data_IF_911967643163
#
_entry.id   IF_911967643163
#
_cell.length_a   1.000
_cell.length_b   1.000
_cell.length_c   1.000
_cell.angle_alpha   90.00
_cell.angle_beta   90.00
_cell.angle_gamma   90.00
#
_symmetry.space_group_name_H-M   'P 1'
#
loop_
_entity.id
_entity.type
_entity.pdbx_description
1 polymer ?
#
# COMPACT_ATOMS: atom_id res chain seq x y z
N UNK A 1 -23.90 -5.67 -16.55
CA UNK A 1 -23.78 -4.57 -16.96
C UNK A 1 -22.28 -4.63 -18.04
N UNK A 2 -22.18 -4.46 -19.02
CA UNK A 2 -20.62 -4.40 -19.91
C UNK A 2 -20.20 -3.42 -19.55
N UNK A 3 -18.52 -3.74 -19.17
CA UNK A 3 -17.81 -2.29 -18.90
C UNK A 3 -16.16 -2.79 -19.71
N UNK A 4 -15.47 -1.60 -19.33
CA UNK A 4 -14.51 -2.19 -19.81
C UNK A 4 -12.95 -2.64 -18.77
N UNK A 5 -12.31 -3.28 -19.00
CA UNK A 5 -11.37 -3.71 -18.03
C UNK A 5 -10.37 -4.43 -18.75
N UNK A 6 -9.05 -4.21 -18.01
CA UNK A 6 -7.32 -4.53 -18.06
C UNK A 6 -7.50 -6.11 -17.46
N UNK A 7 -7.67 -7.30 -18.05
CA UNK A 7 -7.33 -8.68 -18.30
C UNK A 7 -6.10 -9.33 -17.95
N UNK A 8 -5.64 -9.58 -17.37
CA UNK A 8 -4.35 -10.46 -17.41
C UNK A 8 -5.02 -11.98 -17.85
N UNK A 9 -4.70 -12.64 -18.54
CA UNK A 9 -4.66 -13.96 -19.10
C UNK A 9 -3.88 -14.72 -18.48
N UNK A 10 -2.73 -15.26 -18.84
CA UNK A 10 -1.57 -16.14 -18.39
C UNK A 10 -0.33 -15.13 -17.93
N UNK A 11 0.32 -16.00 -17.04
CA UNK A 11 1.58 -15.51 -15.75
C UNK A 11 2.25 -14.15 -16.71
N UNK A 12 3.02 -13.62 -16.21
CA UNK A 12 3.52 -12.35 -17.23
C UNK A 12 3.32 -11.80 -18.54
N UNK A 13 1.53 -12.10 -18.95
CA UNK A 13 1.30 -11.53 -19.65
C UNK A 13 1.12 -10.20 -19.67
N UNK A 14 1.49 -9.42 -20.57
CA UNK A 14 0.67 -7.50 -20.60
C UNK A 14 -1.07 -8.13 -20.31
N UNK A 15 -1.80 -6.77 -19.99
CA UNK A 15 -3.12 -6.51 -20.13
C UNK A 15 -3.65 -6.18 -21.28
N UNK A 16 -4.69 -7.01 -21.36
CA UNK A 16 -5.47 -6.75 -21.97
C UNK A 16 -6.56 -6.06 -21.88
N UNK A 17 -7.44 -4.66 -22.39
CA UNK A 17 -8.15 -4.04 -22.14
C UNK A 17 -9.36 -4.44 -23.26
N UNK A 18 -10.43 -5.03 -22.75
CA UNK A 18 -11.68 -5.60 -23.36
C UNK A 18 -13.04 -5.33 -22.81
N UNK A 19 -14.25 -5.88 -23.53
CA UNK A 19 -15.26 -5.82 -22.88
C UNK A 19 -15.68 -6.67 -22.03
N UNK A 20 -15.93 -6.26 -20.71
CA UNK A 20 -16.91 -7.39 -19.75
C UNK A 20 -18.03 -7.76 -19.20
N UNK A 21 -18.57 -8.43 -18.74
CA UNK A 21 -19.72 -8.43 -17.48
C UNK A 21 -19.20 -7.93 -16.64
N UNK A 22 -20.37 -7.34 -15.66
CA UNK A 22 -19.98 -6.78 -14.28
C UNK A 22 -21.52 -6.91 -13.82
N UNK A 23 -21.54 -8.00 -13.18
CA UNK A 23 -22.61 -8.25 -12.07
C UNK A 23 -23.17 -6.69 -11.52
N UNK A 24 -24.48 -7.06 -11.04
CA UNK A 24 -24.64 -5.91 -9.97
C UNK A 24 -24.79 -6.47 -8.70
N UNK A 25 -24.42 -4.87 -7.70
CA UNK A 25 -24.20 -5.34 -6.59
C UNK A 25 -25.18 -6.11 -5.94
N UNK A 26 -24.43 -6.88 -4.53
CA UNK A 26 -25.20 -7.99 -4.21
C UNK A 26 -25.12 -7.17 -2.44
N UNK A 27 -25.91 -7.78 -1.62
CA UNK A 27 -25.70 -7.52 -0.56
C UNK A 27 -24.73 -7.15 0.63
N UNK A 28 -24.44 -6.01 0.81
CA UNK A 28 -23.67 -4.82 1.39
C UNK A 28 -22.46 -4.72 0.76
N UNK A 29 -23.01 -4.68 -0.87
CA UNK A 29 -21.80 -4.38 -2.28
C UNK A 29 -22.67 -2.66 -2.46
N UNK A 30 -21.24 -2.42 -3.12
CA UNK A 30 -21.53 -0.75 -4.06
C UNK A 30 -21.22 -1.41 -5.17
N UNK A 31 -21.81 -0.39 -5.99
CA UNK A 31 -20.98 -0.59 -7.43
C UNK A 31 -20.37 1.18 -7.78
N UNK A 32 -19.05 1.10 -7.99
CA UNK A 32 -18.27 2.59 -7.96
C UNK A 32 -18.02 2.66 -9.36
N UNK A 33 -18.36 3.66 -10.35
CA UNK A 33 -17.36 4.16 -11.53
C UNK A 33 -16.15 4.62 -10.90
N UNK A 34 -14.87 3.87 -11.60
CA UNK A 34 -13.89 3.94 -11.43
C UNK A 34 -13.13 5.48 -12.52
N UNK A 35 -12.85 5.97 -11.23
CA UNK A 35 -11.96 7.59 -12.20
C UNK A 35 -10.54 7.88 -11.99
N UNK A 36 -10.51 6.95 -10.98
CA UNK A 36 -8.01 6.51 -11.08
C UNK A 36 -8.37 4.93 -10.46
N UNK A 37 -7.01 4.32 -11.24
CA UNK A 37 -6.31 3.31 -10.20
C UNK A 37 -5.36 3.45 -9.92
N UNK A 38 -4.12 3.12 -8.99
CA UNK A 38 -3.17 3.43 -8.47
C UNK A 38 -2.38 1.74 -9.05
N UNK A 39 -1.06 1.81 -9.60
CA UNK A 39 -0.29 0.81 -9.93
C UNK A 39 0.93 0.44 -9.27
N UNK A 40 0.98 -0.77 -8.04
CA UNK A 40 1.36 -1.13 -7.04
C UNK A 40 2.14 -2.73 -8.08
N UNK A 41 3.34 -2.40 -7.10
CA UNK A 41 4.44 -3.99 -7.30
C UNK A 41 3.65 -5.02 -6.95
N UNK A 42 2.33 -4.84 -6.17
CA UNK A 42 1.41 -6.14 -5.84
C UNK A 42 0.60 -7.04 -6.61
N UNK A 43 0.28 -5.26 -7.58
CA UNK A 43 -0.05 -5.89 -9.09
C UNK A 43 0.68 -7.00 -9.99
N UNK A 44 2.38 -6.15 -10.23
CA UNK A 44 2.90 -6.76 -11.13
C UNK A 44 3.30 -8.39 -10.49
N UNK A 45 3.26 -8.46 -8.74
CA UNK A 45 3.63 -9.87 -8.51
C UNK A 45 2.68 -11.10 -8.40
N UNK A 46 1.41 -10.27 -8.68
CA UNK A 46 0.38 -11.34 -8.90
C UNK A 46 0.48 -11.62 -9.83
N UNK A 47 0.62 -10.29 -11.29
CA UNK A 47 0.52 -10.93 -12.96
C UNK A 47 1.51 -11.58 -13.16
N UNK A 48 2.51 -12.17 -12.44
CA UNK A 48 4.43 -12.87 -12.77
C UNK A 48 3.91 -13.74 -11.62
N UNK A 49 2.51 -14.34 -10.74
CA UNK A 49 2.35 -15.14 -9.94
C UNK A 49 3.52 -15.73 -9.25
N UNK A 50 3.94 -14.39 -8.47
CA UNK A 50 5.21 -14.74 -7.02
C UNK A 50 4.02 -14.42 -5.80
N UNK A 51 2.91 -13.55 -6.34
CA UNK A 51 1.80 -14.05 -5.19
C UNK A 51 0.78 -14.60 -5.73
N UNK A 52 0.23 -16.13 -5.55
CA UNK A 52 -0.80 -16.54 -5.99
C UNK A 52 -2.28 -16.25 -6.31
N UNK A 53 -2.60 -15.64 -7.67
CA UNK A 53 -4.28 -15.64 -7.83
C UNK A 53 -4.32 -16.20 -8.80
N UNK A 54 -5.97 -16.92 -9.45
CA UNK A 54 -6.67 -17.47 -10.00
C UNK A 54 -6.33 -16.45 -11.15
N UNK A 55 -5.79 -16.89 -12.18
CA UNK A 55 -6.33 -15.85 -13.71
C UNK A 55 -7.03 -17.07 -14.35
N UNK A 56 -7.97 -16.19 -15.32
CA UNK A 56 -7.69 -14.82 -15.82
C UNK A 56 -8.14 -13.73 -14.80
N UNK A 57 -7.43 -13.33 -14.64
CA UNK A 57 -8.13 -11.52 -14.16
C UNK A 57 -8.42 -10.44 -14.14
N UNK A 58 -9.04 -9.33 -13.48
CA UNK A 58 -8.92 -8.29 -13.09
C UNK A 58 -8.12 -7.84 -12.10
N UNK A 59 -6.88 -6.91 -12.31
CA UNK A 59 -6.35 -6.76 -11.39
C UNK A 59 -6.85 -5.47 -10.87
N UNK A 60 -5.58 -3.84 -10.08
CA UNK A 60 -6.43 -3.09 -9.53
C UNK A 60 -6.49 -3.34 -8.49
N UNK A 61 -6.04 -2.86 -7.12
CA UNK A 61 -6.45 -2.94 -5.68
C UNK A 61 -6.12 -0.97 -5.02
N UNK A 62 -5.79 -0.10 -5.72
CA UNK A 62 -5.69 1.31 -5.76
C UNK A 62 -7.11 2.06 -5.88
N UNK A 63 -8.04 1.55 -5.83
CA UNK A 63 -9.33 2.39 -7.11
C UNK A 63 -9.83 3.37 -6.19
N UNK A 64 -10.30 4.37 -6.70
CA UNK A 64 -11.20 5.80 -6.51
C UNK A 64 -12.00 6.18 -7.75
N UNK A 65 -13.07 6.44 -6.70
CA UNK A 65 -14.55 6.83 -8.01
C UNK A 65 -15.51 7.20 -7.25
N UNK A 66 -16.36 7.47 -7.67
CA UNK A 66 -18.31 7.75 -7.57
C UNK A 66 -18.86 6.25 -7.34
N UNK A 67 -19.97 6.28 -6.49
CA UNK A 67 -20.85 5.59 -6.36
C UNK A 67 -21.95 6.08 -7.23
N UNK A 68 -22.28 4.76 -7.92
CA UNK A 68 -23.66 4.52 -8.95
C UNK A 68 -24.72 4.28 -8.52
N UNK A 69 -24.19 3.08 -7.98
CA UNK A 69 -25.50 1.94 -7.00
C UNK A 69 -25.17 1.62 -5.98
N UNK A 70 -26.35 1.21 -5.33
CA UNK A 70 -25.89 0.33 -3.99
C UNK A 70 -26.77 -0.88 -3.55
N UNK A 71 -26.21 -1.77 -3.29
CA UNK A 71 -27.05 -3.47 -3.09
C UNK A 71 -27.67 -2.97 -2.03
N UNK A 72 -28.30 -4.42 -1.48
CA UNK A 72 -29.48 -4.11 -0.04
C UNK A 72 -28.50 -4.55 0.80
N UNK A 73 -29.17 -3.73 1.97
CA UNK A 73 -27.84 -3.71 3.32
C UNK A 73 -27.00 -2.66 3.02
N UNK A 74 -26.63 -2.02 2.31
CA UNK A 74 -25.53 -0.83 2.21
C UNK A 74 -25.87 0.62 3.17
N UNK A 75 -25.85 0.77 4.23
CA UNK A 75 -26.50 2.20 5.16
C UNK A 75 -24.91 3.41 5.03
N UNK A 76 -24.15 2.83 4.58
CA UNK A 76 -22.87 3.90 4.50
C UNK A 76 -22.57 4.91 3.70
N UNK A 77 -23.12 4.30 2.42
CA UNK A 77 -22.81 5.01 1.13
C UNK A 77 -24.05 5.77 0.86
N UNK A 78 -24.29 6.26 -0.55
CA UNK A 78 -25.38 6.68 -1.01
C UNK A 78 -24.55 6.66 -2.22
N UNK A 79 -25.76 7.08 -3.74
CA UNK A 79 -25.56 7.44 -5.21
C UNK A 79 -24.95 8.96 -4.91
N UNK A 80 -23.73 8.97 -5.76
CA UNK A 80 -22.80 10.15 -5.98
C UNK A 80 -21.91 10.47 -4.86
N UNK A 81 -21.52 9.31 -3.94
CA UNK A 81 -20.94 9.66 -2.73
C UNK A 81 -19.35 9.32 -3.22
N UNK A 82 -18.53 10.13 -3.21
CA UNK A 82 -16.60 9.96 -3.74
C UNK A 82 -16.03 9.34 -2.83
N UNK A 83 -15.73 7.91 -3.34
CA UNK A 83 -14.81 7.19 -2.28
C UNK A 83 -13.36 6.47 -2.86
N UNK A 84 -12.46 6.40 -1.92
CA UNK A 84 -11.55 5.56 -2.17
C UNK A 84 -11.61 4.18 -1.78
N UNK A 85 -10.84 3.17 -2.55
CA UNK A 85 -11.18 1.79 -2.06
C UNK A 85 -9.51 1.16 -1.42
N UNK A 86 -9.72 0.54 -0.76
CA UNK A 86 -8.67 -0.44 -0.14
C UNK A 86 -9.03 -1.62 0.22
N UNK A 87 -7.67 -2.28 0.98
CA UNK A 87 -8.08 -3.53 1.18
C UNK A 87 -9.24 -4.36 1.70
N UNK A 88 -9.47 -5.61 1.63
CA UNK A 88 -10.53 -6.24 2.15
C UNK A 88 -10.18 -6.93 3.28
N UNK A 89 -10.99 -6.84 4.02
CA UNK A 89 -11.42 -7.68 5.42
C UNK A 89 -13.09 -8.06 5.58
N UNK A 90 -12.99 -9.36 6.69
CA UNK A 90 -14.28 -9.84 6.64
C UNK A 90 -15.29 -9.53 8.03
N UNK A 91 -14.92 -8.11 8.34
CA UNK A 91 -15.69 -7.48 9.60
C UNK A 91 -16.46 -8.20 10.28
N UNK A 92 -15.88 -9.71 10.58
CA UNK A 92 -16.47 -10.87 11.63
C UNK A 92 -15.61 -11.77 12.95
N UNK A 93 -14.61 -11.77 11.87
CA UNK A 93 -13.42 -12.49 12.74
C UNK A 93 -13.29 -11.73 14.18
N UNK A 94 -12.25 -12.76 14.66
CA UNK A 94 -11.69 -11.78 16.23
C UNK A 94 -10.55 -10.98 15.96
N UNK A 95 -9.87 -11.02 14.91
CA UNK A 95 -8.85 -9.42 14.82
C UNK A 95 -9.83 -8.47 14.22
N UNK A 96 -10.38 -8.47 13.56
CA UNK A 96 -11.89 -7.64 12.95
C UNK A 96 -12.87 -7.04 13.94
N UNK A 97 -13.00 -7.81 14.95
CA UNK A 97 -13.73 -7.44 16.34
C UNK A 97 -12.66 -6.05 16.94
N UNK A 98 -11.66 -6.67 16.63
CA UNK A 98 -10.83 -5.97 18.09
C UNK A 98 -9.92 -4.55 17.07
N UNK A 99 -10.46 -4.39 16.28
CA UNK A 99 -11.05 -3.27 15.30
C UNK A 99 -9.23 -3.47 14.63
N UNK A 100 -8.46 -4.17 14.21
CA UNK A 100 -7.34 -5.10 13.45
C UNK A 100 -7.82 -5.83 11.89
N UNK A 101 -8.23 -5.23 11.36
CA UNK A 101 -9.04 -5.56 10.25
C UNK A 101 -7.13 -5.97 9.12
N UNK A 102 -6.23 -5.54 8.95
CA UNK A 102 -4.90 -5.48 8.32
C UNK A 102 -4.56 -7.10 8.80
N UNK A 103 -5.33 -7.22 9.95
CA UNK A 103 -4.59 -8.70 10.59
C UNK A 103 -6.13 -9.97 10.07
N UNK A 104 -6.48 -9.40 9.16
CA UNK A 104 -8.28 -10.38 9.30
C UNK A 104 -7.67 -11.53 8.65
N UNK A 105 -8.35 -12.82 9.61
CA UNK A 105 -8.05 -14.43 9.60
C UNK A 105 -8.44 -14.55 8.23
N UNK A 106 -9.04 -13.80 7.08
CA UNK A 106 -9.61 -13.72 5.41
C UNK A 106 -8.83 -13.40 4.75
N UNK A 107 -7.88 -12.64 5.36
CA UNK A 107 -7.14 -11.79 4.14
C UNK A 107 -6.80 -11.86 3.20
N UNK A 108 -6.08 -12.95 3.02
CA UNK A 108 -5.69 -13.76 1.89
C UNK A 108 -6.00 -14.80 0.93
N UNK A 109 -7.47 -14.55 1.76
CA UNK A 109 -8.55 -15.54 0.60
C UNK A 109 -9.53 -14.16 -0.01
N UNK A 110 -9.82 -13.24 0.69
CA UNK A 110 -10.54 -11.87 0.09
C UNK A 110 -9.72 -11.15 -0.88
N UNK A 111 -8.18 -11.20 -0.62
CA UNK A 111 -7.64 -10.18 -1.66
C UNK A 111 -7.04 -11.09 -2.60
N UNK A 112 -6.23 -12.27 -2.70
CA UNK A 112 -5.55 -12.78 -3.78
C UNK A 112 -6.61 -14.07 -4.20
N UNK A 113 -7.54 -14.47 -3.51
CA UNK A 113 -8.62 -15.52 -3.52
C UNK A 113 -9.23 -16.16 -4.87
N UNK A 114 -9.82 -14.53 -5.73
CA UNK A 114 -9.74 -14.52 -7.07
C UNK A 114 -11.41 -14.67 -7.08
N UNK A 115 -11.89 -14.32 -5.62
CA UNK A 115 -13.40 -14.81 -6.08
C UNK A 115 -13.54 -13.69 -4.59
N UNK A 116 -15.25 -13.19 -4.08
CA UNK A 116 -16.00 -12.40 -3.32
C UNK A 116 -16.05 -13.59 -2.00
N UNK A 117 -16.39 -12.83 -0.98
CA UNK A 117 -16.66 -13.62 0.33
C UNK A 117 -17.86 -14.49 0.18
N UNK A 118 -18.54 -14.26 -0.99
CA UNK A 118 -19.91 -15.69 -1.06
C UNK A 118 -19.47 -16.40 -2.13
N UNK A 119 -18.43 -16.58 -2.59
CA UNK A 119 -17.42 -17.91 -3.48
C UNK A 119 -17.81 -17.62 -4.41
N UNK A 120 -18.40 -16.36 -5.04
CA UNK A 120 -18.76 -16.05 -6.39
C UNK A 120 -17.40 -14.77 -6.78
N UNK A 121 -17.71 -14.87 -8.16
CA UNK A 121 -17.15 -13.73 -8.90
C UNK A 121 -18.36 -12.61 -9.31
N UNK A 122 -17.90 -11.45 -9.57
CA UNK A 122 -18.78 -10.54 -10.36
C UNK A 122 -18.42 -9.83 -11.75
N UNK A 123 -17.21 -10.23 -12.06
CA UNK A 123 -16.73 -10.50 -13.74
C UNK A 123 -16.81 -11.63 -14.11
N UNK A 124 -17.10 -11.20 -15.39
CA UNK A 124 -17.39 -12.84 -16.64
C UNK A 124 -16.89 -11.80 -17.90
N UNK A 125 -16.00 -13.08 -18.90
CA UNK A 125 -15.82 -12.41 -20.08
C UNK A 125 -17.23 -12.46 -20.67
N UNK A 126 -17.46 -11.77 -21.96
CA UNK A 126 -18.73 -11.95 -22.92
C UNK A 126 -19.75 -13.46 -23.35
N UNK A 127 -18.65 -14.43 -22.69
CA UNK A 127 -19.14 -15.85 -23.62
C UNK A 127 -19.23 -16.39 -21.92
N UNK A 128 -19.60 -15.47 -20.78
CA UNK A 128 -19.94 -16.16 -19.60
C UNK A 128 -19.15 -17.08 -18.77
N UNK A 129 -17.61 -16.97 -19.47
CA UNK A 129 -16.81 -17.22 -18.11
C UNK A 129 -15.93 -16.50 -17.40
N UNK A 130 -15.46 -17.06 -15.98
CA UNK A 130 -15.37 -16.49 -14.71
C UNK A 130 -14.17 -15.73 -14.71
N UNK A 131 -14.07 -14.63 -14.52
CA UNK A 131 -12.60 -13.87 -14.25
C UNK A 131 -12.58 -13.64 -12.72
N UNK A 132 -11.44 -13.64 -12.16
CA UNK A 132 -10.78 -13.88 -10.82
C UNK A 132 -10.57 -12.25 -10.31
N UNK A 133 -11.44 -11.63 -9.27
CA UNK A 133 -11.36 -10.74 -8.57
C UNK A 133 -10.69 -10.32 -7.64
N UNK A 134 -9.53 -9.07 -7.55
CA UNK A 134 -8.46 -8.62 -6.86
C UNK A 134 -8.59 -7.77 -5.92
N UNK A 135 -8.22 -8.19 -4.48
CA UNK A 135 -8.63 -7.32 -3.75
C UNK A 135 -10.09 -6.85 -3.28
N UNK A 136 -10.60 -7.70 -3.52
CA UNK A 136 -12.19 -7.15 -3.98
C UNK A 136 -12.90 -6.23 -4.61
N UNK A 137 -11.74 -5.95 -5.25
CA UNK A 137 -12.30 -4.42 -5.98
C UNK A 137 -11.66 -4.67 -7.37
N UNK A 138 -10.87 -5.27 -7.66
CA UNK A 138 -10.35 -5.19 -9.40
C UNK A 138 -11.05 -3.69 -10.06
N UNK A 139 -9.93 -2.57 -9.74
CA UNK A 139 -10.04 -1.39 -10.31
C UNK A 139 -9.04 -1.15 -11.43
N UNK A 140 -8.60 -2.26 -12.23
CA UNK A 140 -8.18 -1.87 -13.85
C UNK A 140 -9.33 -2.13 -15.02
N UNK A 141 -10.67 -1.03 -14.31
CA UNK A 141 -11.64 -1.29 -15.07
C UNK A 141 -12.42 0.05 -14.47
N UNK A 142 -13.20 0.32 -15.43
CA UNK A 142 -14.16 1.57 -15.36
C UNK A 142 -15.24 1.64 -14.31
N UNK A 143 -15.66 0.44 -14.05
CA UNK A 143 -16.19 0.00 -12.96
C UNK A 143 -16.08 -0.86 -12.27
N UNK A 144 -16.21 -1.08 -11.08
CA UNK A 144 -16.24 -2.16 -9.91
C UNK A 144 -17.33 -2.28 -8.62
N UNK A 145 -17.43 -3.57 -8.70
CA UNK A 145 -18.24 -3.94 -7.64
C UNK A 145 -17.59 -4.17 -6.33
N UNK A 146 -17.70 -3.40 -5.32
CA UNK A 146 -17.01 -3.71 -3.71
C UNK A 146 -17.60 -3.57 -2.72
N UNK A 147 -17.23 -4.44 -1.55
CA UNK A 147 -18.15 -4.35 -0.42
C UNK A 147 -18.03 -3.40 0.09
N UNK A 148 -19.00 -2.88 1.11
CA UNK A 148 -19.16 -1.17 1.39
C UNK A 148 -18.24 -1.38 2.48
N UNK A 149 -17.42 -2.13 3.21
CA UNK A 149 -16.56 -2.18 4.41
C UNK A 149 -15.23 -2.13 3.88
N UNK A 150 -14.96 -2.18 2.51
CA UNK A 150 -13.59 -1.65 1.84
C UNK A 150 -13.59 -0.23 1.30
N UNK A 151 -14.39 0.30 1.17
CA UNK A 151 -14.63 1.64 0.70
C UNK A 151 -14.54 2.32 2.09
N UNK A 152 -13.79 3.87 1.41
CA UNK A 152 -13.77 4.76 2.61
C UNK A 152 -14.51 6.19 1.34
N UNK A 153 -14.92 7.04 2.75
CA UNK A 153 -15.57 7.97 2.12
C UNK A 153 -14.63 9.21 1.85
N UNK A 154 -14.69 9.67 1.06
CA UNK A 154 -13.63 11.03 0.72
C UNK A 154 -14.61 12.71 1.22
N UNK A 155 -13.87 13.09 2.32
CA UNK A 155 -14.53 14.21 3.27
C UNK A 155 -14.92 15.39 2.80
N UNK A 156 -14.43 15.30 1.68
CA UNK A 156 -13.59 16.47 0.85
C UNK A 156 -14.17 16.39 -0.76
N UNK A 157 -15.06 17.68 -0.94
CA UNK A 157 -15.88 17.32 -2.55
C UNK A 157 -15.33 18.11 -3.15
N UNK A 158 -14.15 18.65 -3.17
CA UNK A 158 -13.02 19.42 -3.76
C UNK A 158 -11.69 18.68 -4.78
N UNK A 159 -11.60 17.43 -3.58
CA UNK A 159 -10.34 16.28 -3.62
C UNK A 159 -10.13 15.52 -5.14
N UNK A 160 -9.32 15.92 -5.81
CA UNK A 160 -9.38 14.74 -6.87
C UNK A 160 -9.01 13.30 -6.76
N UNK A 161 -9.94 12.73 -6.91
CA UNK A 161 -10.12 11.17 -6.89
C UNK A 161 -8.59 10.71 -7.12
N UNK A 162 -8.41 11.37 -8.43
CA UNK A 162 -6.89 10.69 -8.74
C UNK A 162 -5.44 10.38 -7.73
N UNK A 163 -5.97 11.30 -6.86
CA UNK A 163 -5.03 11.49 -5.67
C UNK A 163 -4.95 10.46 -4.80
N UNK A 164 -6.50 10.56 -4.59
CA UNK A 164 -7.12 9.65 -3.19
C UNK A 164 -7.01 7.66 -3.71
N UNK A 165 -6.59 7.58 -4.80
CA UNK A 165 -6.31 6.32 -6.05
C UNK A 165 -5.55 5.79 -5.03
N UNK A 166 -4.07 5.88 -4.93
CA UNK A 166 -3.26 5.70 -4.26
C UNK A 166 -3.37 5.45 -2.72
N UNK A 167 -3.85 5.83 -1.93
CA UNK A 167 -3.69 6.11 -0.66
C UNK A 167 -4.72 4.57 -0.13
N UNK A 168 -5.59 3.87 -1.11
CA UNK A 168 -5.80 2.68 -0.76
C UNK A 168 -4.73 1.64 -0.56
N UNK A 169 -3.31 1.40 -0.29
CA UNK A 169 -2.39 0.78 -0.97
C UNK A 169 -1.05 1.47 0.20
N UNK A 170 -0.41 1.59 -1.03
CA UNK A 170 1.21 2.25 -0.77
C UNK A 170 0.93 3.27 0.35
N UNK A 171 0.58 4.45 0.20
CA UNK A 171 0.93 5.76 0.37
C UNK A 171 0.26 5.06 2.17
N UNK A 172 -0.79 4.69 2.66
CA UNK A 172 -1.59 4.04 3.78
C UNK A 172 -0.52 2.88 4.52
N UNK A 173 0.43 2.39 3.24
CA UNK A 173 1.04 1.67 4.51
C UNK A 173 2.47 2.11 4.53
N UNK A 174 3.08 2.95 3.94
CA UNK A 174 4.42 3.52 4.72
C UNK A 174 3.74 4.69 5.50
N UNK A 175 2.79 5.42 5.77
CA UNK A 175 2.44 5.93 6.12
C UNK A 175 1.99 5.88 7.67
N UNK A 176 0.94 4.09 7.67
CA UNK A 176 0.90 3.63 8.94
C UNK A 176 2.12 2.62 9.13
N UNK A 177 2.96 2.51 8.63
CA UNK A 177 4.18 2.21 9.34
C UNK A 177 4.37 2.81 10.68
N UNK A 178 4.82 3.93 10.27
CA UNK A 178 5.13 5.01 10.96
C UNK A 178 4.32 5.24 12.04
N UNK A 179 2.78 6.15 11.81
CA UNK A 179 1.56 6.20 12.73
C UNK A 179 1.18 5.57 13.63
N UNK A 180 1.17 4.01 13.20
CA UNK A 180 -0.14 3.52 13.52
C UNK A 180 1.09 2.54 14.35
N UNK A 181 1.49 1.56 13.44
CA UNK A 181 2.74 1.11 14.10
C UNK A 181 4.16 1.22 14.93
N UNK A 182 4.88 1.95 14.55
CA UNK A 182 6.19 2.29 15.33
C UNK A 182 5.72 3.63 16.11
N UNK A 183 5.10 4.45 15.72
CA UNK A 183 4.56 5.91 16.82
C UNK A 183 6.03 6.18 17.75
N UNK A 184 6.85 6.65 16.87
CA UNK A 184 8.21 6.67 17.33
C UNK A 184 8.06 8.04 18.52
N UNK A 185 8.91 8.36 18.98
CA UNK A 185 9.01 9.12 20.64
C UNK A 185 9.17 10.52 19.41
N UNK A 186 8.61 11.76 19.94
CA UNK A 186 9.53 13.11 19.78
C UNK A 186 10.99 13.15 19.64
N UNK A 187 11.12 13.63 18.53
CA UNK A 187 12.81 14.15 18.45
C UNK A 187 13.71 13.10 18.39
N UNK A 188 12.84 11.73 18.13
CA UNK A 188 13.32 10.32 17.86
C UNK A 188 14.21 10.15 16.46
N UNK A 189 14.99 9.15 15.96
CA UNK A 189 15.69 9.10 14.85
C UNK A 189 14.79 7.79 13.99
N UNK A 190 14.91 8.06 12.61
CA UNK A 190 14.26 7.01 11.57
C UNK A 190 15.07 6.81 10.70
N UNK A 191 15.34 5.36 10.24
CA UNK A 191 16.28 5.08 9.32
C UNK A 191 14.89 4.62 8.04
N UNK A 192 14.92 5.28 7.02
CA UNK A 192 13.94 4.69 6.03
C UNK A 192 14.63 3.74 4.53
N UNK A 193 14.28 2.67 4.82
CA UNK A 193 15.48 1.86 3.23
C UNK A 193 14.50 1.59 2.15
N UNK A 194 14.63 2.33 1.02
CA UNK A 194 14.10 2.17 0.07
C UNK A 194 13.17 3.80 -0.06
N UNK A 195 13.32 4.35 -1.15
CA UNK A 195 12.39 5.68 -1.36
C UNK A 195 11.58 5.53 -2.76
N UNK A 196 10.61 4.58 -2.76
CA UNK A 196 9.42 4.31 -3.55
C UNK A 196 8.53 5.05 -2.79
N UNK A 197 7.04 4.92 -3.29
CA UNK A 197 6.11 5.33 -2.76
C UNK A 197 5.71 5.08 -1.14
N UNK A 198 5.97 3.88 -0.54
CA UNK A 198 5.79 3.19 1.11
C UNK A 198 6.86 4.06 1.36
N UNK A 199 8.39 4.28 1.27
CA UNK A 199 9.07 4.79 1.82
C UNK A 199 9.22 6.32 1.81
N UNK A 200 8.82 7.14 1.22
CA UNK A 200 8.37 8.20 0.75
C UNK A 200 7.08 8.70 1.75
N UNK A 201 6.16 8.12 1.72
CA UNK A 201 5.07 7.70 2.60
C UNK A 201 5.82 7.65 4.04
N UNK A 202 6.37 6.77 4.61
CA UNK A 202 7.12 6.83 5.53
C UNK A 202 7.72 7.94 6.13
N UNK A 203 8.33 8.62 5.55
CA UNK A 203 9.27 10.02 5.58
C UNK A 203 8.43 11.29 5.85
N UNK A 204 7.46 11.26 5.42
CA UNK A 204 6.82 12.13 5.85
C UNK A 204 6.00 11.88 6.81
N UNK A 205 5.46 10.70 7.35
CA UNK A 205 4.89 10.48 8.58
C UNK A 205 5.83 10.20 9.57
N UNK A 206 7.17 10.25 9.11
CA UNK A 206 8.24 10.55 10.60
C UNK A 206 8.41 11.80 10.88
N UNK A 207 8.14 12.37 9.63
CA UNK A 207 8.42 14.45 10.00
C UNK A 207 6.79 15.12 10.94
N UNK A 208 5.75 14.21 10.31
CA UNK A 208 4.32 14.29 11.15
C UNK A 208 4.62 14.23 12.40
N UNK A 209 5.22 12.84 12.63
CA UNK A 209 5.26 12.39 14.35
C UNK A 209 6.58 12.87 15.41
N UNK A 210 7.33 14.06 14.33
CA UNK A 210 7.95 14.72 14.90
C UNK A 210 9.38 14.00 14.92
N UNK A 211 10.22 13.68 14.70
CA UNK A 211 11.05 12.92 14.51
C UNK A 211 12.45 13.57 14.43
N UNK A 212 13.39 13.55 15.11
CA UNK A 212 14.05 14.62 15.04
C UNK A 212 15.12 14.43 13.64
N UNK A 213 15.53 13.35 13.36
CA UNK A 213 16.16 12.55 12.45
C UNK A 213 15.68 11.51 11.36
N UNK A 214 15.42 12.03 9.92
CA UNK A 214 15.01 10.86 9.35
C UNK A 214 16.04 10.56 8.41
N UNK A 215 16.54 9.45 8.52
CA UNK A 215 17.88 9.21 6.97
C UNK A 215 17.02 8.37 6.02
N UNK A 216 16.87 9.04 4.85
CA UNK A 216 16.27 8.32 3.51
C UNK A 216 17.26 7.53 2.66
N UNK A 217 17.77 6.14 2.65
CA UNK A 217 18.48 4.93 1.96
C UNK A 217 17.82 4.66 1.26
N UNK A 218 18.67 5.15 0.00
CA UNK A 218 18.72 4.65 -1.37
C UNK A 218 19.77 4.26 -2.52
N UNK A 219 19.56 3.87 -3.50
CA UNK A 219 20.19 3.82 -4.74
C UNK A 219 20.14 4.73 -6.11
N UNK A 220 19.21 6.07 -5.74
CA UNK A 220 18.81 6.80 -7.13
C UNK A 220 19.10 7.97 -6.56
N UNK A 221 19.61 8.79 -6.99
CA UNK A 221 20.34 9.99 -6.51
C UNK A 221 18.56 11.36 -6.32
N UNK A 222 18.05 11.19 -7.48
CA UNK A 222 16.98 12.20 -7.76
C UNK A 222 15.81 11.49 -6.42
N UNK A 223 15.53 10.33 -6.24
CA UNK A 223 14.79 9.72 -5.64
C UNK A 223 15.34 9.97 -4.13
N UNK A 224 16.48 10.15 -3.84
CA UNK A 224 16.97 10.65 -2.38
C UNK A 224 17.19 12.81 -2.41
N UNK A 225 16.82 13.41 -3.70
CA UNK A 225 16.50 14.40 -3.44
C UNK A 225 15.53 14.93 -3.28
N UNK A 226 14.50 13.69 -3.92
CA UNK A 226 12.90 13.71 -3.47
C UNK A 226 12.71 13.83 -1.85
N UNK A 227 13.46 12.68 -1.54
CA UNK A 227 13.18 12.22 0.23
C UNK A 227 13.33 13.58 1.13
N UNK A 228 14.48 14.36 0.52
CA UNK A 228 14.63 15.29 1.66
C UNK A 228 13.50 16.76 1.01
N UNK A 229 13.36 17.14 0.15
CA UNK A 229 11.83 17.57 -0.21
C UNK A 229 10.81 17.12 1.01
N UNK A 230 10.62 15.95 1.01
CA UNK A 230 9.62 15.56 1.54
C UNK A 230 9.19 14.95 2.88
N UNK A 231 11.01 15.41 3.86
CA UNK A 231 11.09 15.79 5.24
C UNK A 231 12.75 15.01 5.89
N UNK A 232 13.02 14.01 4.43
CA UNK A 232 14.62 13.37 5.57
C UNK A 232 15.46 14.46 5.67
N UNK A 233 15.98 14.60 6.97
CA UNK A 233 16.92 15.18 7.11
C UNK A 233 18.94 15.36 7.01
N UNK A 234 18.52 13.69 6.39
CA UNK A 234 19.85 13.02 5.70
C UNK A 234 19.43 12.18 4.57
N UNK A 235 20.47 11.98 3.75
CA UNK A 235 20.32 10.70 2.98
C UNK A 235 21.38 10.21 2.90
N UNK A 236 21.14 8.76 2.48
CA UNK A 236 22.97 7.92 2.61
C UNK A 236 22.79 6.79 1.02
N UNK A 237 23.41 7.34 -0.10
CA UNK A 237 23.31 6.46 -1.65
C UNK A 237 23.97 5.24 -0.89
N UNK A 238 23.28 4.03 -0.96
CA UNK A 238 23.76 2.64 -1.10
C UNK A 238 25.00 2.21 -2.33
N UNK A 239 25.11 3.38 -3.00
CA UNK A 239 25.87 2.93 -4.42
C UNK A 239 27.46 3.71 -3.87
N UNK A 240 27.06 4.63 -3.47
CA UNK A 240 28.34 5.06 -3.16
C UNK A 240 29.22 4.79 -1.87
N UNK A 241 28.87 4.07 -1.02
CA UNK A 241 29.35 3.59 0.43
C UNK A 241 29.45 1.84 0.11
N UNK A 242 30.80 1.45 0.92
CA UNK A 242 31.17 -0.23 1.45
C UNK A 242 30.15 -0.93 2.12
N UNK A 243 30.33 -0.21 3.36
CA UNK A 243 29.60 -0.59 4.47
C UNK A 243 28.37 0.53 4.34
N UNK A 244 27.01 -0.05 4.28
CA UNK A 244 26.15 0.71 4.39
C UNK A 244 25.55 1.16 5.55
N UNK A 245 25.75 -0.04 6.52
CA UNK A 245 25.59 0.22 7.94
C UNK A 245 26.31 0.92 8.70
N UNK A 246 27.38 0.71 8.62
CA UNK A 246 28.64 1.74 9.42
C UNK A 246 28.00 3.48 8.51
N UNK A 247 27.61 3.31 7.39
CA UNK A 247 27.36 4.93 6.56
C UNK A 247 26.22 5.20 7.34
N UNK A 248 25.17 4.28 7.13
CA UNK A 248 23.89 5.08 8.46
C UNK A 248 24.15 5.31 10.07
N UNK A 249 24.85 4.42 10.50
CA UNK A 249 25.59 5.01 11.94
C UNK A 249 26.41 5.97 11.93
N UNK A 250 27.14 6.24 10.72
CA UNK A 250 27.72 7.28 10.81
C UNK A 250 27.43 8.70 10.92
N UNK A 251 26.36 8.89 10.24
CA UNK A 251 25.57 9.90 10.12
C UNK A 251 24.30 10.26 10.90
N UNK A 252 24.18 9.41 12.20
CA UNK A 252 22.66 9.27 13.02
C UNK A 252 23.43 10.07 14.01
N UNK A 253 22.52 10.51 14.81
CA UNK A 253 22.92 11.49 16.05
C UNK A 253 23.83 10.93 16.82
N UNK A 254 23.14 9.87 17.79
CA UNK A 254 24.56 9.61 18.22
C UNK A 254 25.81 8.00 17.80
N UNK A 255 25.54 8.48 16.60
CA UNK A 255 26.64 7.58 15.91
C UNK A 255 27.19 5.59 15.94
N UNK A 256 25.73 5.57 17.05
CA UNK A 256 25.67 3.97 17.29
C UNK A 256 24.59 3.39 16.58
N UNK A 257 23.32 4.26 15.60
CA UNK A 257 22.74 3.97 15.31
C UNK A 257 21.29 5.08 15.21
N UNK A 258 20.12 4.35 14.72
CA UNK A 258 18.98 5.33 14.82
C UNK A 258 17.46 3.89 16.04
N UNK A 259 16.80 5.13 16.63
CA UNK A 259 15.79 4.41 17.53
C UNK A 259 14.81 3.73 16.74
N UNK A 260 14.59 3.86 15.36
CA UNK A 260 13.89 2.88 14.11
C UNK A 260 14.30 2.77 13.06
N UNK A 261 13.88 1.23 12.01
CA UNK A 261 13.94 1.48 11.04
C UNK A 261 12.47 1.11 9.95
N UNK A 262 12.74 1.43 8.66
CA UNK A 262 11.40 0.59 7.71
C UNK A 262 12.56 0.37 6.54
N UNK A 263 12.07 -1.32 6.31
CA UNK A 263 12.38 -1.80 4.95
C UNK A 263 11.34 -1.65 3.97
N UNK A 264 11.54 -1.28 2.71
CA UNK A 264 10.73 -1.09 2.23
C UNK A 264 10.71 -1.51 0.98
N UNK A 265 12.08 -2.60 0.64
CA UNK A 265 12.55 -2.92 -0.69
C UNK A 265 12.32 -4.47 -0.99
N UNK A 266 11.63 -5.24 -0.02
CA UNK A 266 11.65 -6.69 -0.38
C UNK A 266 12.50 -7.91 -0.88
N UNK A 267 13.65 -7.03 -0.25
CA UNK A 267 14.77 -7.45 -0.23
C UNK A 267 15.57 -8.12 1.22
N UNK A 268 15.86 -9.45 1.36
CA UNK A 268 16.11 -9.83 2.62
C UNK A 268 17.77 -9.38 3.23
N UNK A 269 18.53 -8.98 1.95
CA UNK A 269 19.89 -8.66 2.32
C UNK A 269 19.39 -6.94 2.92
N UNK A 270 18.33 -6.58 2.48
CA UNK A 270 18.43 -5.12 2.87
C UNK A 270 17.49 -5.17 3.98
N UNK A 271 16.75 -5.59 4.63
CA UNK A 271 16.16 -5.96 5.96
C UNK A 271 17.12 -6.13 6.72
N UNK A 272 18.24 -7.32 6.71
CA UNK A 272 19.12 -7.88 7.62
C UNK A 272 20.06 -6.58 7.79
N UNK A 273 20.32 -4.92 6.70
CA UNK A 273 20.92 -3.92 6.62
C UNK A 273 20.07 -2.62 7.62
N UNK A 274 18.87 -2.84 7.29
CA UNK A 274 17.89 -2.09 8.45
C UNK A 274 17.88 -2.46 9.72
N UNK A 275 18.11 -3.76 10.27
CA UNK A 275 17.98 -4.06 11.50
C UNK A 275 19.74 -4.08 12.02
N UNK A 276 20.86 -3.95 11.22
CA UNK A 276 22.33 -3.49 11.52
C UNK A 276 22.05 -1.70 11.90
N UNK A 277 21.08 -0.67 11.38
CA UNK A 277 20.89 0.74 11.32
C UNK A 277 20.99 0.92 13.02
N UNK A 278 20.03 -0.26 13.58
CA UNK A 278 19.41 0.38 14.86
C UNK A 278 20.39 0.42 15.84
N UNK A 279 20.50 1.19 16.91
CA UNK A 279 20.68 1.47 18.22
C UNK A 279 20.13 0.46 18.99
N UNK A 280 20.62 0.62 19.97
CA UNK A 280 20.32 -0.52 21.18
C UNK A 280 18.33 -0.57 21.41
N UNK A 281 17.45 -1.41 21.81
CA UNK A 281 16.71 -1.51 21.96
C UNK A 281 15.55 -1.19 20.84
N UNK A 282 16.56 -0.74 19.34
CA UNK A 282 15.46 -0.12 18.60
C UNK A 282 14.60 -1.06 17.83
N UNK A 283 13.56 -0.67 16.85
CA UNK A 283 12.60 -1.21 16.17
C UNK A 283 12.69 -1.70 14.58
N UNK A 284 12.51 -2.06 13.88
CA UNK A 284 13.19 -2.53 12.53
C UNK A 284 11.36 -2.91 11.59
N UNK A 285 11.14 -2.23 10.77
CA UNK A 285 9.46 -2.67 10.23
C UNK A 285 9.92 -3.33 9.47
N UNK A 286 9.19 -4.29 8.61
CA UNK A 286 9.33 -5.03 7.80
C UNK A 286 8.29 -4.37 6.97
N UNK A 287 8.02 -3.81 5.55
CA UNK A 287 7.12 -3.72 4.59
C UNK A 287 6.60 -4.57 3.68
N UNK A 288 7.69 -4.74 2.97
CA UNK A 288 8.16 -5.25 1.66
C UNK A 288 7.99 -6.20 1.89
N UNK A 289 7.10 -7.26 0.39
CA UNK A 289 6.85 -8.56 0.61
C UNK A 289 8.31 -9.06 0.48
N UNK A 290 9.05 -10.06 1.48
CA UNK A 290 10.43 -10.54 1.85
C UNK A 290 10.38 -11.74 1.61
N UNK A 291 11.25 -12.76 0.81
CA UNK A 291 11.87 -14.01 1.11
C UNK A 291 12.19 -14.36 2.49
N UNK A 292 13.16 -15.60 2.31
CA UNK A 292 13.47 -16.12 3.63
C UNK A 292 15.02 -15.09 4.22
N UNK A 293 15.17 -14.70 5.13
CA UNK A 293 16.39 -14.04 5.81
C UNK A 293 17.27 -14.93 6.71
N UNK A 294 18.20 -15.03 6.81
CA UNK A 294 19.04 -15.88 7.55
C UNK A 294 19.82 -14.53 8.38
N UNK A 295 19.84 -14.27 9.62
CA UNK A 295 20.36 -13.55 10.99
C UNK A 295 21.01 -14.84 12.15
N UNK A 296 21.70 -14.04 12.85
CA UNK A 296 22.10 -14.42 14.13
C UNK A 296 21.06 -13.95 15.08
N UNK A 297 20.25 -14.39 15.56
CA UNK A 297 19.53 -14.18 16.58
C UNK A 297 19.86 -13.42 17.86
N UNK A 298 20.96 -14.38 18.62
CA UNK A 298 21.35 -14.15 19.72
C UNK A 298 22.04 -12.49 19.34
N UNK A 299 23.02 -12.94 18.35
CA UNK A 299 24.04 -11.03 18.05
C UNK A 299 23.75 -9.93 17.58
N UNK A 300 22.64 -10.26 16.75
CA UNK A 300 21.52 -9.36 15.98
C UNK A 300 20.18 -8.72 16.25
N UNK A 301 19.69 -9.31 17.37
CA UNK A 301 18.80 -9.09 17.93
C UNK A 301 18.55 -9.09 19.45
N UNK A 302 18.56 -10.09 19.97
CA UNK A 302 18.30 -10.13 21.33
C UNK A 302 19.87 -9.98 22.26
N UNK A 303 21.12 -10.02 21.72
CA UNK A 303 22.04 -9.06 22.47
C UNK A 303 22.05 -7.69 22.58
N UNK A 304 21.16 -6.82 21.58
CA UNK A 304 20.97 -5.41 21.38
C UNK A 304 19.79 -5.09 21.82
N UNK A 305 18.76 -6.30 22.04
CA UNK A 305 17.47 -5.93 22.87
C UNK A 305 16.53 -5.52 21.55
N UNK A 306 17.10 -5.39 20.19
CA UNK A 306 16.44 -4.87 18.96
C UNK A 306 15.12 -5.93 18.76
N UNK A 307 14.07 -5.49 18.12
CA UNK A 307 12.66 -5.55 17.55
C UNK A 307 12.68 -5.77 16.18
N UNK A 308 12.17 -6.97 15.67
CA UNK A 308 11.57 -6.91 13.93
C UNK A 308 10.61 -7.15 13.91
N UNK A 309 9.67 -6.40 13.31
CA UNK A 309 8.34 -6.45 13.22
C UNK A 309 7.48 -6.63 11.73
N UNK A 310 6.65 -6.87 11.27
CA UNK A 310 5.74 -7.06 10.18
C UNK A 310 4.83 -5.96 10.57
N UNK A 311 4.68 -5.47 9.15
CA UNK A 311 3.24 -4.22 8.96
C UNK A 311 2.84 -4.89 7.85
N UNK A 312 1.44 -4.80 7.61
CA UNK A 312 0.15 -4.80 6.84
C UNK A 312 -0.36 -3.79 6.39
N UNK A 313 -0.24 -3.47 5.23
CA UNK A 313 -1.41 -2.15 4.46
C UNK A 313 -0.97 -1.11 5.96
N UNK A 314 0.12 -0.83 6.79
CA UNK A 314 0.02 0.46 7.46
C UNK A 314 -0.74 0.48 8.74
N UNK A 315 -0.76 -1.30 9.06
CA UNK A 315 -1.76 -1.55 10.03
C UNK A 315 -2.72 -0.39 10.16
N UNK A 316 -3.63 -0.21 9.22
CA UNK A 316 -4.70 0.50 9.50
C UNK A 316 -6.11 0.16 9.56
N UNK A 317 -6.80 1.20 9.48
CA UNK A 317 -7.91 0.73 9.70
C UNK A 317 -8.71 1.68 8.91
N UNK A 318 -8.59 1.84 7.09
CA UNK A 318 -8.90 2.74 6.33
C UNK A 318 -9.83 3.80 6.02
N UNK A 319 -10.86 3.44 6.83
CA UNK A 319 -11.98 4.16 7.55
C UNK A 319 -11.38 5.35 8.12
N UNK A 320 -10.78 5.42 8.95
CA UNK A 320 -10.27 6.13 9.98
C UNK A 320 -9.12 7.11 9.98
N UNK A 321 -8.19 5.81 9.09
CA UNK A 321 -6.86 6.26 8.53
C UNK A 321 -6.59 7.19 7.29
N UNK A 322 -7.62 7.01 6.22
CA UNK A 322 -7.48 7.88 5.00
C UNK A 322 -7.98 9.52 5.26
N UNK A 323 -8.74 9.79 5.88
CA UNK A 323 -9.50 10.86 5.69
C UNK A 323 -8.34 11.81 6.23
N UNK A 324 -7.91 11.00 7.48
CA UNK A 324 -6.81 11.54 8.26
C UNK A 324 -5.47 11.95 6.84
N UNK A 325 -4.93 11.31 6.62
CA UNK A 325 -3.99 11.52 5.56
C UNK A 325 -4.94 12.45 4.92
N UNK A 326 -5.80 12.59 4.36
CA UNK A 326 -6.35 13.67 2.95
C UNK A 326 -6.15 14.98 4.30
N UNK A 327 -6.59 14.88 5.40
CA UNK A 327 -6.49 16.32 6.06
C UNK A 327 -5.15 16.56 6.59
N UNK A 328 -4.26 15.90 6.34
CA UNK A 328 -2.55 16.25 6.56
C UNK A 328 -2.22 16.91 4.95
N UNK A 329 -2.57 15.96 3.85
CA UNK A 329 -2.52 16.70 2.41
C UNK A 329 -3.09 17.95 2.35
N UNK A 330 -4.23 18.37 2.58
CA UNK A 330 -4.87 19.21 2.74
C UNK A 330 -4.21 20.69 3.49
N UNK A 331 -3.43 20.43 4.84
CA UNK A 331 -2.91 21.44 5.07
C UNK A 331 -1.56 21.55 4.66
N UNK A 332 -0.86 20.83 3.60
CA UNK A 332 0.43 20.99 3.58
C UNK A 332 1.37 20.25 4.06
N UNK A 333 1.01 19.32 4.92
CA UNK A 333 1.67 18.56 6.17
C UNK A 333 2.42 17.11 5.67
N UNK A 334 1.56 16.62 4.21
CA UNK A 334 1.73 15.65 3.69
C UNK A 334 1.54 15.85 2.19
N UNK A 335 2.51 16.31 1.39
CA UNK A 335 2.58 16.26 -0.05
C UNK A 335 2.69 15.01 -1.09
N UNK A 336 2.03 13.93 -0.83
CA UNK A 336 2.28 12.59 -1.80
C UNK A 336 1.81 12.84 -3.22
N UNK A 337 1.01 13.86 -3.55
CA UNK A 337 0.83 14.18 -4.81
C UNK A 337 1.98 14.27 -5.95
N UNK A 338 3.39 14.87 -4.65
CA UNK A 338 4.44 14.94 -5.76
C UNK A 338 5.45 13.23 -5.97
N UNK A 339 4.42 12.53 -5.57
CA UNK A 339 4.94 10.76 -6.08
C UNK A 339 4.43 10.55 -7.14
N UNK A 340 3.08 11.25 -7.61
CA UNK A 340 2.20 10.61 -8.97
C UNK A 340 2.20 11.07 -9.92
N UNK A 341 2.63 9.67 -10.87
CA UNK A 341 2.65 10.11 -12.38
C UNK A 341 1.45 9.44 -13.07
N UNK A 342 0.64 10.40 -13.92
CA UNK A 342 -0.76 9.84 -14.51
C UNK A 342 -0.44 9.68 -15.86
N UNK A 343 -1.44 8.23 -16.29
CA UNK A 343 -1.49 7.38 -17.67
C UNK A 343 -2.65 7.36 -17.72
N UNK A 344 -3.10 7.58 -19.17
CA UNK A 344 -4.25 7.28 -19.96
C UNK A 344 -4.57 5.64 -19.38
N UNK A 345 -5.90 5.68 -19.30
CA UNK A 345 -6.07 3.77 -19.00
C UNK A 345 -5.68 2.67 -20.08
N UNK A 346 -5.53 3.17 -20.99
CA UNK A 346 -5.13 2.77 -22.17
C UNK A 346 -4.22 2.43 -22.20
N UNK A 347 -3.00 3.15 -21.67
CA UNK A 347 -1.57 3.02 -21.55
C UNK A 347 -1.10 2.22 -20.00
N UNK A 348 -1.79 1.39 -19.81
CA UNK A 348 -1.66 0.49 -18.45
C UNK A 348 -0.32 -0.28 -18.30
N UNK A 349 -0.28 -0.86 -19.44
CA UNK A 349 1.01 -1.83 -19.73
C UNK A 349 2.08 -0.68 -19.31
N UNK A 350 2.53 0.50 -20.21
CA UNK A 350 3.20 1.42 -19.87
C UNK A 350 3.32 2.06 -18.46
N UNK A 351 2.39 2.15 -17.69
CA UNK A 351 2.18 2.87 -17.04
C UNK A 351 2.75 1.78 -15.45
N UNK A 352 2.43 0.28 -16.03
CA UNK A 352 3.24 -0.70 -15.21
C UNK A 352 4.72 -0.71 -15.41
N UNK A 353 4.92 -0.70 -16.28
CA UNK A 353 6.76 -0.16 -16.79
C UNK A 353 7.14 0.96 -16.18
N UNK A 354 6.99 1.40 -16.14
CA UNK A 354 7.40 3.01 -14.95
C UNK A 354 7.49 3.25 -13.59
N UNK A 355 6.63 2.03 -13.20
CA UNK A 355 6.41 2.22 -11.70
C UNK A 355 7.46 1.41 -11.30
#
# INVERSE_FOLDING_TARGET
MKIRAAVTYDTGAPYKIEEVELDAPKFGEILVRITASGICHTDEAVQNQFIPTPLPAVLGHEGAGIVEAVGPGVTEFKIGDHVGISFGFCNSCCNCRKARPFVCKKLNAINFGGIQPDGTTRLHTLDGKKLSTFFGQSSFANYAVVNQNHAVKVPYDDMDLALVAPMGCGIQTGAGAVLNRLRPEFGSSIAVFGCGTVGMSAIMAAKIAGCQQIIAVGGNPKSLELAKELGATDTVNRKEVDDLVAAVKAVSLSGDGVNDSIDTTGVGACVRQSLGFLDFDGTCVVVGATGDIEFNVQNELMGDGKSLIGVIEGDSIPKEFLPKLMAYYRNGQFPFDKLIKFFPFEQINEAQAAS
#
